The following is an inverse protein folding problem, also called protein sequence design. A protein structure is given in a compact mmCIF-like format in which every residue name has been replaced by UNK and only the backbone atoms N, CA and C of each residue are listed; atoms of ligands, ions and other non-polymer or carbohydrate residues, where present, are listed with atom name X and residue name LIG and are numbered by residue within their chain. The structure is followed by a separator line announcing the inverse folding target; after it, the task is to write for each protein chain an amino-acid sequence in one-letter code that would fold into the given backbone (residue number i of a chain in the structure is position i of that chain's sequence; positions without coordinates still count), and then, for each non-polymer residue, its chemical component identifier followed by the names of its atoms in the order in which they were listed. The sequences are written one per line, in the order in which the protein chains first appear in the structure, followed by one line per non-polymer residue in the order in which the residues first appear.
data_IF_584868690099
#
_entry.id   IF_584868690099
#
_cell.length_a   1.000
_cell.length_b   1.000
_cell.length_c   1.000
_cell.angle_alpha   90.00
_cell.angle_beta   90.00
_cell.angle_gamma   90.00
#
_symmetry.space_group_name_H-M   'P 1'
#
loop_
_entity.id
_entity.type
_entity.pdbx_description
1 polymer ?
#
# COMPACT_ATOMS: atom_id res chain seq x y z
N UNK A 1 -43.44 14.92 18.57
CA UNK A 1 -42.48 15.76 18.00
C UNK A 1 -41.08 15.12 18.16
N UNK A 2 -40.63 15.23 17.25
CA UNK A 2 -38.79 14.81 16.65
C UNK A 2 -38.20 14.99 17.76
N UNK A 3 -37.10 14.22 18.49
CA UNK A 3 -35.76 14.71 19.05
C UNK A 3 -35.03 14.21 17.86
N UNK A 4 -34.20 14.80 17.51
CA UNK A 4 -33.13 14.26 15.92
C UNK A 4 -31.98 13.96 16.55
N UNK A 5 -31.58 12.46 16.52
CA UNK A 5 -30.01 12.46 17.33
C UNK A 5 -28.88 13.04 16.05
N UNK A 6 -28.12 14.00 16.97
CA UNK A 6 -27.26 14.66 16.64
C UNK A 6 -25.74 13.90 16.04
N UNK A 7 -25.47 13.52 15.17
CA UNK A 7 -23.87 12.92 15.10
C UNK A 7 -23.36 13.54 16.01
N UNK A 8 -22.96 12.75 17.09
CA UNK A 8 -21.72 13.14 18.10
C UNK A 8 -20.71 12.54 17.35
N UNK A 9 -19.53 13.17 16.79
CA UNK A 9 -18.41 12.54 16.83
C UNK A 9 -17.39 12.35 17.77
N UNK A 10 -16.75 10.79 17.23
CA UNK A 10 -16.29 10.45 18.98
C UNK A 10 -14.60 11.05 18.73
N UNK A 11 -14.20 11.75 19.68
CA UNK A 11 -12.90 11.91 19.72
C UNK A 11 -11.83 10.75 20.00
N UNK A 12 -10.69 10.35 19.37
CA UNK A 12 -10.19 8.99 19.07
C UNK A 12 -8.31 9.09 19.73
N UNK A 13 -8.88 9.92 21.08
CA UNK A 13 -7.75 9.67 21.83
C UNK A 13 -7.23 8.57 22.42
N UNK A 14 -5.53 9.07 22.64
CA UNK A 14 -5.14 7.81 23.05
C UNK A 14 -5.45 6.73 23.57
N UNK A 15 -5.60 5.46 22.74
CA UNK A 15 -5.64 4.10 23.35
C UNK A 15 -7.71 3.96 23.10
N UNK A 16 -8.06 5.17 22.76
CA UNK A 16 -9.94 4.88 22.51
C UNK A 16 -10.05 4.02 21.37
N UNK A 17 -9.30 3.74 20.23
CA UNK A 17 -9.79 3.01 19.36
C UNK A 17 -9.21 1.23 19.89
N UNK A 18 -8.59 1.14 20.89
CA UNK A 18 -8.32 -0.25 21.07
C UNK A 18 -9.20 -1.05 22.23
N UNK A 19 -9.76 0.22 23.12
CA UNK A 19 -10.70 0.69 23.97
C UNK A 19 -12.23 0.12 23.23
N UNK A 20 -12.02 0.70 21.85
CA UNK A 20 -13.72 0.38 21.16
C UNK A 20 -13.33 -0.70 20.33
N UNK A 21 -12.57 -1.19 20.11
CA UNK A 21 -12.19 -2.82 19.25
C UNK A 21 -12.33 -3.96 20.20
N UNK A 22 -11.39 -3.76 21.76
CA UNK A 22 -11.94 -4.43 22.84
C UNK A 22 -13.47 -4.72 23.37
N UNK A 23 -14.18 -3.96 23.08
CA UNK A 23 -15.69 -3.96 23.80
C UNK A 23 -16.37 -4.32 22.74
N UNK A 24 -16.33 -4.09 21.35
CA UNK A 24 -17.08 -4.86 20.27
C UNK A 24 -16.54 -5.91 20.13
N UNK A 25 -15.09 -6.84 20.63
CA UNK A 25 -15.52 -8.01 20.70
C UNK A 25 -15.67 -8.92 21.77
N UNK A 26 -15.60 -8.50 22.83
CA UNK A 26 -16.35 -8.64 23.78
C UNK A 26 -17.92 -9.32 23.76
N UNK A 27 -18.32 -7.37 23.39
CA UNK A 27 -19.88 -7.53 22.58
C UNK A 27 -20.53 -8.82 21.31
N UNK A 28 -19.40 -9.16 20.78
CA UNK A 28 -19.48 -10.17 19.93
C UNK A 28 -19.00 -11.93 20.40
N UNK A 29 -18.41 -12.18 22.04
CA UNK A 29 -18.07 -13.08 22.25
C UNK A 29 -17.12 -13.79 21.51
N UNK A 30 -15.88 -12.63 21.49
CA UNK A 30 -14.83 -12.68 20.74
C UNK A 30 -13.38 -12.09 21.12
N UNK A 31 -12.94 -13.16 21.47
CA UNK A 31 -11.29 -12.70 22.57
C UNK A 31 -10.51 -12.46 21.44
N UNK A 32 -9.67 -10.91 21.42
CA UNK A 32 -8.84 -10.45 20.80
C UNK A 32 -7.89 -10.82 21.07
N UNK A 33 -6.69 -10.99 20.02
CA UNK A 33 -5.40 -10.95 21.28
C UNK A 33 -5.13 -9.88 21.75
N UNK A 34 -3.96 -9.79 22.66
CA UNK A 34 -3.71 -7.87 23.15
C UNK A 34 -2.85 -7.36 21.97
N UNK A 35 -3.35 -6.13 21.77
CA UNK A 35 -2.70 -5.20 20.56
C UNK A 35 -1.02 -4.78 20.51
N UNK A 36 -0.18 -5.16 19.47
CA UNK A 36 1.28 -4.78 19.85
C UNK A 36 1.47 -3.21 19.92
N UNK A 37 2.60 -3.16 20.45
CA UNK A 37 3.04 -1.44 20.54
C UNK A 37 3.38 -0.64 18.85
N UNK A 38 1.89 -0.85 18.50
CA UNK A 38 1.42 0.37 17.93
C UNK A 38 1.27 1.77 18.35
N UNK A 39 1.98 2.89 17.47
CA UNK A 39 1.33 4.06 18.05
C UNK A 39 0.01 3.87 19.24
N UNK A 40 0.25 5.04 19.46
CA UNK A 40 -0.99 5.15 20.43
C UNK A 40 -2.51 5.33 19.77
N UNK A 41 -2.46 5.81 18.42
CA UNK A 41 -3.47 5.76 17.79
C UNK A 41 -4.24 4.63 17.17
N UNK A 42 -3.43 3.98 16.66
CA UNK A 42 -3.58 2.52 15.85
C UNK A 42 -4.00 1.28 16.89
N UNK A 43 -4.32 0.43 16.61
CA UNK A 43 -4.41 -1.26 17.14
C UNK A 43 -3.89 -1.57 16.22
N UNK A 44 -2.83 -2.72 16.47
CA UNK A 44 -2.45 -3.54 15.49
C UNK A 44 -2.29 -4.90 15.95
N UNK A 45 -2.36 -5.95 15.58
CA UNK A 45 -2.08 -7.16 16.04
C UNK A 45 -1.57 -8.12 15.17
N UNK A 46 -0.60 -8.91 15.29
CA UNK A 46 0.53 -9.52 15.28
C UNK A 46 0.97 -11.06 15.43
N UNK A 47 0.73 -12.18 14.21
CA UNK A 47 0.78 -13.46 14.33
C UNK A 47 2.38 -13.82 14.02
N UNK A 48 3.35 -14.00 14.47
CA UNK A 48 4.46 -13.92 14.26
C UNK A 48 4.45 -15.70 13.17
N UNK A 49 4.08 -16.81 14.05
CA UNK A 49 3.94 -17.64 13.48
C UNK A 49 3.43 -18.16 12.11
N UNK A 50 2.35 -17.10 11.45
CA UNK A 50 1.74 -17.37 10.44
C UNK A 50 2.34 -15.72 9.44
N UNK A 51 3.38 -15.44 10.32
CA UNK A 51 3.79 -13.98 9.23
C UNK A 51 3.30 -13.47 9.25
N UNK A 52 1.52 -13.31 9.85
CA UNK A 52 0.58 -12.26 9.63
C UNK A 52 0.70 -11.16 10.27
N UNK A 53 -0.26 -9.64 10.02
CA UNK A 53 -0.14 -8.48 10.54
C UNK A 53 -1.51 -7.87 10.34
N UNK A 54 -2.67 -7.65 11.00
CA UNK A 54 -3.67 -6.82 11.02
C UNK A 54 -3.01 -5.54 11.62
N UNK A 55 -3.83 -3.96 11.20
CA UNK A 55 -3.83 -2.82 11.60
C UNK A 55 -5.50 -2.25 11.68
N UNK A 56 -5.62 -1.63 12.14
CA UNK A 56 -7.00 -0.77 12.59
C UNK A 56 -6.43 0.43 12.96
N UNK A 57 -6.91 1.28 11.71
CA UNK A 57 -6.71 3.00 12.31
C UNK A 57 -8.27 3.93 12.25
N UNK A 58 -7.68 4.51 13.15
CA UNK A 58 -8.84 5.63 13.18
C UNK A 58 -9.48 6.82 12.30
N UNK A 59 -10.27 7.44 12.29
CA UNK A 59 -10.90 8.07 11.25
C UNK A 59 -9.82 9.26 10.72
N UNK A 60 -9.62 9.89 9.56
CA UNK A 60 -8.52 10.90 8.88
C UNK A 60 -8.57 11.70 9.66
N UNK A 61 -9.47 12.41 10.63
CA UNK A 61 -9.49 14.10 11.04
C UNK A 61 -7.98 14.10 12.38
N UNK A 62 -8.04 12.73 13.17
CA UNK A 62 -7.00 13.14 13.99
C UNK A 62 -5.45 11.98 13.54
N UNK A 63 -5.38 12.35 12.15
CA UNK A 63 -4.06 11.91 11.75
C UNK A 63 -3.56 13.27 11.27
N UNK A 64 -2.64 13.97 12.61
CA UNK A 64 -2.01 15.15 12.41
C UNK A 64 -0.10 14.72 12.48
N UNK A 65 -0.45 14.45 10.85
CA UNK A 65 1.12 13.86 10.30
C UNK A 65 0.54 12.84 9.23
N UNK A 66 1.90 13.20 8.31
CA UNK A 66 2.09 11.94 7.18
C UNK A 66 0.82 11.07 6.88
N UNK A 67 -0.25 11.17 6.16
CA UNK A 67 -1.13 9.97 6.33
C UNK A 67 -0.97 8.71 5.89
N UNK A 68 -1.20 7.49 6.34
CA UNK A 68 -0.80 6.60 5.74
C UNK A 68 -1.07 6.12 4.13
N UNK A 69 -0.05 5.30 3.87
CA UNK A 69 -0.11 5.13 2.36
C UNK A 69 -1.33 3.88 2.34
N UNK A 70 -2.85 4.19 2.00
CA UNK A 70 -3.93 3.25 1.66
C UNK A 70 -3.99 3.04 0.30
N UNK A 71 -4.02 1.78 -0.04
CA UNK A 71 -3.93 1.47 -1.18
C UNK A 71 -4.81 0.24 -1.68
N UNK A 72 -6.11 1.30 -1.22
CA UNK A 72 -7.33 0.86 -1.91
C UNK A 72 -8.46 1.69 -1.94
N UNK A 73 -9.41 2.21 -3.09
CA UNK A 73 -9.75 3.85 -2.95
C UNK A 73 -10.89 3.98 -2.16
N UNK A 74 -11.62 5.16 -2.51
CA UNK A 74 -12.64 6.03 -2.10
C UNK A 74 -13.98 5.66 -2.29
N UNK A 75 -14.54 5.17 -1.92
CA UNK A 75 -16.38 5.03 -2.62
C UNK A 75 -16.56 6.44 -1.61
N UNK A 76 -17.97 6.48 -1.87
CA UNK A 76 -18.85 8.06 -1.82
C UNK A 76 -18.84 8.02 -0.09
N UNK A 77 -18.88 6.73 0.70
CA UNK A 77 -19.10 6.64 2.35
C UNK A 77 -17.84 6.35 2.85
N UNK A 78 -17.07 6.69 2.69
CA UNK A 78 -15.86 6.22 4.13
C UNK A 78 -16.29 6.21 5.08
N UNK A 79 -16.26 4.60 5.79
CA UNK A 79 -16.08 4.89 6.96
C UNK A 79 -14.99 5.49 8.07
N UNK A 80 -15.67 5.22 9.59
CA UNK A 80 -14.60 5.71 10.44
C UNK A 80 -13.01 5.01 10.23
N UNK A 81 -13.21 3.68 9.88
CA UNK A 81 -12.15 2.52 10.39
C UNK A 81 -11.38 2.46 9.47
N UNK A 82 -9.82 2.95 9.23
CA UNK A 82 -9.39 1.90 7.87
C UNK A 82 -8.17 0.46 8.50
N UNK A 83 -9.04 -0.47 7.86
CA UNK A 83 -7.98 -1.58 8.23
C UNK A 83 -7.05 -2.01 7.32
N UNK A 84 -6.17 -2.41 7.44
CA UNK A 84 -4.63 -2.99 6.53
C UNK A 84 -3.89 -4.73 6.97
N UNK A 85 -4.44 -5.23 6.49
CA UNK A 85 -3.72 -6.79 6.15
C UNK A 85 -2.74 -7.02 5.08
N UNK A 86 -1.32 -7.65 6.22
CA UNK A 86 -0.40 -7.84 5.82
C UNK A 86 -0.29 -9.65 6.18
N UNK A 87 0.54 -9.71 4.86
CA UNK A 87 1.02 -11.14 5.30
C UNK A 87 2.82 -11.31 5.03
N UNK A 88 3.77 -11.33 5.59
CA UNK A 88 5.04 -11.35 5.47
C UNK A 88 5.96 -10.40 5.11
N UNK A 89 4.92 -8.83 6.01
CA UNK A 89 5.54 -7.91 5.82
C UNK A 89 5.00 -6.94 4.62
N UNK A 90 4.43 -7.34 3.74
CA UNK A 90 3.71 -7.09 2.43
C UNK A 90 2.30 -6.58 2.75
N UNK A 91 1.69 -6.07 2.27
CA UNK A 91 0.20 -5.14 2.49
C UNK A 91 -0.72 -6.25 1.34
N UNK A 92 -1.54 -6.98 1.73
CA UNK A 92 -2.25 -7.85 0.83
C UNK A 92 -4.13 -7.33 0.40
N UNK A 93 -4.46 -6.37 1.31
CA UNK A 93 -5.61 -5.85 1.49
C UNK A 93 -5.83 -5.23 2.54
N UNK A 94 -6.77 -4.28 2.20
CA UNK A 94 -7.41 -3.51 3.10
C UNK A 94 -8.73 -2.81 2.62
N UNK A 95 -9.52 -2.26 3.59
CA UNK A 95 -10.96 -1.96 3.42
C UNK A 95 -11.48 -0.46 4.47
N UNK A 96 -12.33 0.50 3.87
CA UNK A 96 -12.68 1.33 4.84
C UNK A 96 -13.70 0.63 5.53
N UNK A 97 -13.84 0.50 6.53
CA UNK A 97 -15.20 -0.11 7.60
C UNK A 97 -15.95 1.24 8.29
N UNK A 98 -17.23 1.77 8.45
CA UNK A 98 -18.04 1.99 8.88
C UNK A 98 -18.10 1.83 10.41
N UNK A 99 -18.20 0.81 10.76
CA UNK A 99 -18.43 -0.11 11.97
C UNK A 99 -17.47 -1.31 12.62
N UNK A 100 -16.91 -0.63 14.01
CA UNK A 100 -15.78 -1.56 14.95
C UNK A 100 -15.87 -3.03 14.58
N UNK A 101 -17.68 -3.46 14.79
CA UNK A 101 -18.07 -4.82 14.35
C UNK A 101 -17.26 -5.88 13.19
N UNK A 102 -16.61 -4.75 11.96
CA UNK A 102 -16.69 -5.54 11.46
C UNK A 102 -15.34 -5.48 11.05
N UNK A 103 -14.07 -4.36 11.45
CA UNK A 103 -13.11 -4.43 11.89
C UNK A 103 -12.54 -5.42 13.25
N UNK A 104 -13.21 -5.47 14.03
CA UNK A 104 -12.37 -6.52 14.41
C UNK A 104 -13.34 -7.68 13.41
N UNK A 105 -14.18 -8.40 12.82
CA UNK A 105 -14.12 -9.62 12.09
C UNK A 105 -13.22 -9.97 11.39
N UNK A 106 -12.75 -8.22 10.58
CA UNK A 106 -11.96 -8.33 9.57
C UNK A 106 -10.39 -8.97 10.27
N UNK A 107 -9.94 -8.16 11.81
CA UNK A 107 -8.59 -8.61 12.43
C UNK A 107 -8.91 -10.34 13.13
N UNK A 108 -9.75 -10.63 13.33
CA UNK A 108 -10.16 -12.19 13.83
C UNK A 108 -9.70 -13.21 12.96
N UNK A 109 -10.70 -12.70 11.49
CA UNK A 109 -10.41 -13.77 10.47
C UNK A 109 -8.90 -13.74 9.89
N UNK A 110 -8.46 -12.68 9.46
CA UNK A 110 -6.72 -12.79 9.44
C UNK A 110 -5.76 -13.38 10.33
N UNK A 111 -5.93 -12.95 11.80
CA UNK A 111 -5.35 -13.32 13.00
C UNK A 111 -5.45 -15.16 13.01
N UNK A 112 -6.49 -15.45 12.47
CA UNK A 112 -7.36 -17.34 12.97
C UNK A 112 -6.68 -17.70 11.83
N UNK A 113 -5.70 -17.40 10.50
CA UNK A 113 -5.43 -18.08 9.71
C UNK A 113 -6.20 -17.82 7.99
N UNK A 114 -7.23 -17.68 8.28
CA UNK A 114 -8.14 -17.41 7.23
C UNK A 114 -8.02 -16.76 5.79
N UNK A 115 -8.30 -17.07 4.78
CA UNK A 115 -7.54 -16.74 3.65
C UNK A 115 -8.50 -15.50 2.74
N UNK A 116 -7.78 -14.37 1.94
CA UNK A 116 -8.20 -13.21 1.67
C UNK A 116 -10.01 -13.32 1.43
N UNK A 117 -10.02 -14.87 0.88
CA UNK A 117 -11.69 -14.63 0.46
C UNK A 117 -12.49 -15.07 1.49
N UNK A 118 -11.83 -15.49 2.52
CA UNK A 118 -12.88 -15.99 3.92
C UNK A 118 -12.93 -14.74 4.97
N UNK A 119 -11.63 -13.87 4.75
CA UNK A 119 -11.69 -12.80 5.53
C UNK A 119 -12.52 -11.19 4.96
N UNK A 120 -12.78 -11.32 3.69
CA UNK A 120 -13.56 -10.61 3.07
C UNK A 120 -15.00 -11.45 3.29
N UNK A 121 -15.61 -12.66 3.20
CA UNK A 121 -16.88 -13.19 3.34
C UNK A 121 -17.67 -12.69 5.07
N UNK A 122 -16.22 -12.63 6.25
CA UNK A 122 -16.47 -12.46 7.38
C UNK A 122 -16.66 -10.54 7.84
N UNK A 123 -15.86 -10.06 6.36
CA UNK A 123 -15.73 -8.45 6.84
C UNK A 123 -15.99 -7.66 4.90
N UNK A 124 -16.79 -7.91 4.76
CA UNK A 124 -16.76 -7.43 3.14
C UNK A 124 -16.33 -5.94 2.72
N UNK A 125 -15.94 -5.14 3.63
CA UNK A 125 -14.97 -3.73 3.51
C UNK A 125 -13.77 -4.39 2.88
N UNK A 126 -13.33 -5.33 3.24
CA UNK A 126 -11.50 -5.82 2.80
C UNK A 126 -11.68 -6.09 1.63
N UNK A 127 -11.23 -5.67 0.54
CA UNK A 127 -10.83 -5.29 -0.77
C UNK A 127 -9.27 -5.84 -0.69
N UNK A 128 -9.29 -6.66 -2.05
CA UNK A 128 -7.55 -7.18 -2.43
C UNK A 128 -7.84 -7.29 -4.00
N UNK A 129 -6.17 -7.48 -4.61
CA UNK A 129 -6.61 -7.44 -6.10
C UNK A 129 -6.47 -8.56 -6.49
N UNK A 130 -6.59 -8.92 -7.87
CA UNK A 130 -6.30 -10.54 -8.00
C UNK A 130 -4.92 -10.87 -7.84
N UNK A 131 -3.66 -10.23 -7.76
CA UNK A 131 -2.21 -10.07 -7.32
C UNK A 131 -2.35 -10.59 -6.52
N UNK A 132 -3.14 -10.24 -5.52
CA UNK A 132 -3.06 -10.86 -3.69
C UNK A 132 -3.42 -12.35 -3.88
N UNK A 133 -4.59 -13.08 -4.32
CA UNK A 133 -4.90 -13.70 -4.47
C UNK A 133 -4.02 -14.94 -4.90
N UNK A 134 -2.86 -14.67 -6.15
CA UNK A 134 -2.60 -15.34 -6.45
C UNK A 134 -0.95 -15.71 -5.69
N UNK A 135 -0.56 -14.65 -4.57
CA UNK A 135 0.72 -14.48 -4.65
C UNK A 135 -0.12 -15.26 -2.96
N UNK A 136 -1.29 -15.32 -2.33
CA UNK A 136 -1.93 -15.98 -1.47
C UNK A 136 -1.95 -17.98 -1.83
N UNK A 137 -2.16 -17.87 -2.74
CA UNK A 137 -2.42 -19.68 -3.47
C UNK A 137 -0.57 -20.24 -3.81
N UNK A 138 0.57 -19.15 -4.71
CA UNK A 138 1.29 -19.47 -4.86
C UNK A 138 2.61 -18.23 -4.50
N UNK A 139 2.55 -18.11 -3.56
CA UNK A 139 3.94 -16.95 -3.24
C UNK A 139 4.48 -16.57 -4.67
N UNK A 140 4.17 -15.49 -5.26
CA UNK A 140 5.22 -14.34 -6.12
C UNK A 140 5.98 -14.66 -5.62
N UNK A 141 7.47 -14.77 -6.45
CA UNK A 141 8.85 -14.21 -5.97
C UNK A 141 9.39 -12.73 -6.10
N UNK A 142 9.92 -12.19 -5.02
CA UNK A 142 10.17 -11.02 -4.25
C UNK A 142 10.45 -9.85 -5.12
N UNK A 143 10.75 -9.65 -6.82
CA UNK A 143 11.19 -8.80 -7.78
C UNK A 143 9.50 -8.48 -8.18
N UNK A 144 8.70 -9.72 -8.53
CA UNK A 144 7.49 -10.01 -9.21
C UNK A 144 6.11 -9.16 -7.93
N UNK A 145 6.30 -9.88 -6.57
CA UNK A 145 5.74 -8.91 -5.42
C UNK A 145 5.72 -7.71 -5.58
N UNK A 146 7.27 -6.80 -5.58
CA UNK A 146 7.30 -5.45 -5.60
C UNK A 146 6.80 -4.53 -6.48
N UNK A 147 6.83 -5.04 -7.80
CA UNK A 147 6.16 -5.27 -9.34
C UNK A 147 4.43 -4.29 -9.02
N UNK A 148 4.25 -5.68 -8.11
CA UNK A 148 2.68 -5.87 -8.37
C UNK A 148 2.33 -4.83 -6.92
N UNK A 149 2.66 -4.98 -5.55
CA UNK A 149 2.95 -3.74 -4.55
C UNK A 149 2.81 -2.25 -5.22
N UNK A 150 4.27 -1.98 -5.79
CA UNK A 150 3.69 -0.99 -6.56
C UNK A 150 2.77 -0.03 -7.71
N UNK A 151 2.64 -1.04 -8.95
CA UNK A 151 1.83 -0.72 -9.29
C UNK A 151 0.30 -0.54 -8.56
N UNK A 152 -0.16 -1.52 -7.60
CA UNK A 152 -1.29 -1.32 -7.27
C UNK A 152 -1.55 0.00 -6.45
N UNK A 153 -0.60 0.16 -5.57
CA UNK A 153 -0.33 1.37 -4.78
C UNK A 153 -0.52 2.88 -5.53
N UNK A 154 0.23 2.39 -6.87
CA UNK A 154 -0.05 3.61 -7.88
C UNK A 154 -1.77 3.67 -8.74
N UNK A 155 -1.95 2.65 -8.48
CA UNK A 155 -3.43 2.37 -9.70
C UNK A 155 -4.84 3.09 -8.17
N UNK A 156 -4.54 2.58 -7.04
CA UNK A 156 -5.88 2.70 -6.03
C UNK A 156 -5.66 4.02 -4.67
N UNK A 157 -4.57 4.56 -4.93
CA UNK A 157 -4.08 6.09 -3.83
C UNK A 157 -5.35 7.07 -4.10
N UNK A 158 -6.18 7.11 -2.97
CA UNK A 158 -6.77 8.87 -2.98
C UNK A 158 -6.47 10.25 -2.60
N UNK A 159 -4.74 9.68 -2.70
CA UNK A 159 -4.45 11.27 -2.43
C UNK A 159 -3.41 11.66 -3.69
N UNK A 160 -4.24 11.32 -4.58
CA UNK A 160 -4.58 12.07 -6.21
C UNK A 160 -3.89 11.99 -6.90
N UNK A 161 -4.35 11.35 -7.80
CA UNK A 161 -4.28 11.56 -9.36
C UNK A 161 -2.07 11.31 -9.81
N UNK A 162 -1.91 10.50 -9.81
CA UNK A 162 -0.53 10.16 -10.24
C UNK A 162 -0.57 9.30 -11.56
N UNK A 163 -1.53 9.25 -12.46
CA UNK A 163 -1.65 8.62 -13.53
C UNK A 163 -0.45 8.59 -13.85
N UNK A 164 0.42 9.51 -14.76
CA UNK A 164 1.59 9.82 -15.49
C UNK A 164 2.78 8.52 -14.40
N UNK A 165 2.86 8.67 -13.06
CA UNK A 165 4.36 7.40 -12.41
C UNK A 165 2.75 5.84 -12.79
N UNK A 166 1.63 6.23 -12.41
CA UNK A 166 1.20 4.62 -12.73
C UNK A 166 1.76 4.38 -14.35
N UNK A 167 1.42 5.39 -15.26
CA UNK A 167 1.74 4.62 -16.38
C UNK A 167 3.33 4.20 -16.84
N UNK A 168 4.05 5.62 -16.10
CA UNK A 168 5.74 4.59 -16.17
C UNK A 168 5.78 3.62 -15.71
N UNK A 169 5.14 3.23 -14.75
CA UNK A 169 5.25 1.78 -13.60
C UNK A 169 4.76 0.83 -14.97
N UNK A 170 3.61 0.96 -15.41
CA UNK A 170 2.94 -0.18 -16.39
C UNK A 170 4.09 -0.10 -17.49
N UNK A 171 4.66 0.85 -18.42
CA UNK A 171 5.19 0.53 -19.74
C UNK A 171 6.84 -0.04 -19.25
N UNK A 172 7.01 0.16 -17.99
CA UNK A 172 8.35 0.21 -17.59
C UNK A 172 7.74 -2.00 -17.33
N UNK A 173 6.90 -2.15 -16.48
CA UNK A 173 6.41 -3.48 -16.54
C UNK A 173 6.39 -4.52 -17.09
N UNK A 174 6.15 -4.30 -18.38
CA UNK A 174 5.57 -4.70 -20.09
C UNK A 174 7.38 -4.89 -20.44
N UNK A 175 8.12 -4.07 -19.96
CA UNK A 175 9.75 -4.26 -20.64
C UNK A 175 10.34 -5.99 -19.88
N UNK A 176 9.80 -6.72 -20.32
CA UNK A 176 11.14 -7.64 -19.69
C UNK A 176 12.06 -7.58 -19.10
N UNK A 177 13.16 -6.49 -19.37
CA UNK A 177 14.38 -6.27 -19.59
C UNK A 177 14.34 -5.57 -18.05
N UNK A 178 13.18 -4.85 -17.75
CA UNK A 178 12.84 -4.08 -16.58
C UNK A 178 12.17 -4.48 -15.11
N UNK A 179 11.04 -5.72 -15.83
CA UNK A 179 10.28 -6.57 -15.17
C UNK A 179 11.57 -7.59 -14.24
N UNK A 180 12.46 -7.50 -14.08
CA UNK A 180 13.69 -8.55 -13.89
C UNK A 180 14.59 -7.69 -13.06
N UNK A 181 13.74 -6.27 -12.97
CA UNK A 181 14.80 -5.60 -11.72
C UNK A 181 13.68 -5.23 -10.64
N UNK A 182 14.12 -5.00 -9.13
CA UNK A 182 13.35 -4.12 -8.36
C UNK A 182 12.95 -3.25 -8.73
N UNK A 183 11.62 -2.63 -8.81
CA UNK A 183 11.06 -0.92 -9.18
C UNK A 183 11.45 -0.49 -7.67
N UNK A 184 12.03 1.34 -8.09
CA UNK A 184 12.31 1.87 -6.70
C UNK A 184 11.41 2.96 -7.12
N UNK A 185 10.60 3.41 -5.88
CA UNK A 185 9.83 5.16 -6.30
C UNK A 185 9.59 6.02 -5.20
N UNK A 186 10.49 6.85 -5.65
CA UNK A 186 10.76 8.01 -4.53
C UNK A 186 10.29 9.90 -5.06
N UNK A 187 9.71 10.36 -4.41
CA UNK A 187 9.05 11.47 -4.85
C UNK A 187 8.18 11.52 -6.26
N UNK A 188 7.93 10.40 -6.44
CA UNK A 188 6.50 10.01 -7.97
C UNK A 188 7.89 9.76 -8.79
N UNK A 189 8.96 9.47 -9.27
CA UNK A 189 9.90 9.02 -9.76
C UNK A 189 10.10 7.73 -10.26
N UNK A 190 10.23 7.18 -10.95
CA UNK A 190 10.34 5.51 -11.04
C UNK A 190 12.28 5.14 -11.20
N UNK A 191 12.66 4.16 -10.45
CA UNK A 191 13.91 3.65 -10.76
C UNK A 191 14.08 2.30 -10.53
N UNK A 192 15.42 1.74 -10.87
CA UNK A 192 15.70 0.15 -10.87
C UNK A 192 16.71 -0.26 -10.46
N UNK A 193 16.70 -1.29 -9.99
CA UNK A 193 17.94 -1.62 -8.57
C UNK A 193 17.94 -3.44 -9.21
N UNK A 194 19.43 -3.58 -9.52
CA UNK A 194 19.78 -5.00 -8.84
C UNK A 194 19.16 -5.97 -7.98
N UNK A 195 19.41 -5.55 -6.92
CA UNK A 195 18.51 -5.58 -5.35
C UNK A 195 17.43 -5.75 -4.97
N UNK A 196 16.68 -6.43 -4.64
CA UNK A 196 15.62 -6.47 -3.74
C UNK A 196 15.80 -5.62 -2.02
N UNK A 197 15.42 -4.35 -2.31
CA UNK A 197 15.26 -3.39 -1.01
C UNK A 197 14.29 -4.03 -0.32
N UNK A 198 14.35 -4.00 1.00
CA UNK A 198 13.47 -4.19 2.05
C UNK A 198 12.61 -3.11 2.35
N UNK A 199 11.08 -3.33 2.05
CA UNK A 199 10.00 -2.48 1.95
C UNK A 199 9.96 -1.12 2.40
N UNK A 200 8.61 -0.53 2.57
CA UNK A 200 8.51 1.04 2.52
C UNK A 200 9.33 1.58 3.09
N UNK A 201 9.91 1.44 4.32
CA UNK A 201 10.60 2.30 5.14
C UNK A 201 12.04 2.98 5.24
N UNK A 202 12.52 2.71 4.05
CA UNK A 202 13.96 3.12 3.75
C UNK A 202 13.93 4.31 2.56
N UNK A 203 12.83 4.54 2.34
CA UNK A 203 12.38 4.90 0.62
C UNK A 203 12.16 6.25 0.58
N UNK A 204 13.44 7.09 1.75
CA UNK A 204 13.41 8.40 2.57
C UNK A 204 14.91 9.66 1.36
N UNK A 205 14.58 9.95 0.14
CA UNK A 205 15.76 10.40 -0.47
C UNK A 205 15.71 10.63 -1.88
N UNK A 206 16.48 11.67 -2.36
CA UNK A 206 17.20 11.66 -3.52
C UNK A 206 18.97 11.30 -3.33
N UNK A 207 18.93 10.04 -4.08
CA UNK A 207 20.25 9.38 -3.32
C UNK A 207 20.80 7.91 -4.23
N UNK A 208 21.78 7.69 -4.09
CA UNK A 208 22.19 6.54 -4.59
C UNK A 208 21.56 5.29 -4.26
N UNK A 209 20.69 4.90 -4.70
CA UNK A 209 19.72 3.32 -3.77
C UNK A 209 20.92 2.22 -4.21
N UNK A 210 21.77 1.26 -3.94
CA UNK A 210 22.53 0.54 -3.96
C UNK A 210 22.21 -0.87 -4.88
N UNK A 211 22.78 -1.02 -5.99
CA UNK A 211 22.66 -1.86 -7.24
C UNK A 211 21.58 -1.16 -7.92
N UNK A 212 21.25 0.00 -8.17
CA UNK A 212 20.72 1.30 -9.08
C UNK A 212 21.22 1.41 -10.41
N UNK A 213 20.41 0.81 -11.66
CA UNK A 213 21.20 0.68 -13.11
C UNK A 213 20.14 1.59 -13.53
N UNK A 214 20.71 2.03 -14.66
CA UNK A 214 19.93 2.81 -16.08
C UNK A 214 19.90 4.36 -15.62
N UNK A 215 19.13 4.74 -15.92
CA UNK A 215 18.21 6.14 -16.28
C UNK A 215 16.84 6.15 -15.14
N UNK A 216 16.46 6.82 -14.31
CA UNK A 216 15.49 7.47 -13.73
C UNK A 216 14.45 7.95 -14.67
N UNK A 217 13.17 7.55 -14.34
CA UNK A 217 11.97 8.10 -14.82
C UNK A 217 11.02 9.12 -14.06
N UNK A 218 10.38 9.97 -14.58
CA UNK A 218 10.13 11.03 -14.17
C UNK A 218 8.43 11.55 -14.80
N UNK A 219 7.38 11.57 -14.07
CA UNK A 219 6.50 12.86 -14.63
C UNK A 219 7.13 14.36 -14.73
N UNK A 220 7.27 14.76 -15.88
CA UNK A 220 7.79 16.13 -16.16
C UNK A 220 6.83 17.40 -16.11
N UNK A 221 6.79 18.17 -16.05
CA UNK A 221 5.90 19.27 -16.49
C UNK A 221 5.46 19.01 -17.95
N UNK A 222 4.47 20.13 -18.47
CA UNK A 222 4.12 19.99 -19.85
C UNK A 222 3.31 19.08 -20.18
N UNK A 223 2.85 17.97 -18.94
CA UNK A 223 2.65 16.57 -19.49
C UNK A 223 3.14 15.09 -20.00
N UNK A 224 4.66 15.87 -19.93
CA UNK A 224 5.30 15.27 -20.77
C UNK A 224 6.21 13.73 -19.75
N UNK A 225 7.32 13.77 -20.26
CA UNK A 225 7.98 12.12 -19.18
C UNK A 225 9.45 12.49 -19.15
N UNK A 226 10.05 12.62 -18.13
CA UNK A 226 11.48 12.96 -18.05
C UNK A 226 12.31 11.49 -17.69
N UNK A 227 13.43 11.47 -18.81
CA UNK A 227 14.42 10.17 -18.28
C UNK A 227 15.84 11.50 -18.05
N UNK A 228 16.18 11.20 -16.70
CA UNK A 228 17.47 11.58 -16.15
C UNK A 228 18.56 10.57 -16.19
N UNK A 229 19.62 11.16 -15.31
CA UNK A 229 20.71 10.37 -15.46
C UNK A 229 20.68 10.34 -13.42
N UNK A 230 21.83 9.50 -13.14
CA UNK A 230 22.16 9.51 -11.51
C UNK A 230 22.02 10.46 -10.69
N UNK A 231 23.26 11.59 -11.03
CA UNK A 231 23.03 12.70 -10.70
C UNK A 231 22.48 13.84 -10.47
N UNK A 232 21.10 13.40 -11.57
CA UNK A 232 19.93 14.33 -11.62
C UNK A 232 20.04 14.97 -12.71
N UNK A 233 20.62 15.32 -14.02
CA UNK A 233 21.23 15.67 -15.31
C UNK A 233 19.79 15.13 -16.32
N UNK A 234 18.91 15.89 -16.60
CA UNK A 234 18.07 15.90 -17.81
C UNK A 234 18.71 14.63 -19.29
N UNK A 235 18.41 14.12 -19.10
CA UNK A 235 18.64 13.37 -20.61
C UNK A 235 18.03 13.42 -21.50
N UNK A 236 16.31 13.26 -21.35
CA UNK A 236 15.73 13.13 -22.26
C UNK A 236 14.33 14.25 -21.72
N UNK A 237 13.25 14.62 -22.75
CA UNK A 237 11.99 14.62 -22.89
C UNK A 237 11.13 13.73 -23.75
N UNK A 238 9.97 13.26 -23.23
CA UNK A 238 9.35 12.23 -24.33
C UNK A 238 7.74 12.47 -24.15
N UNK A 239 6.71 12.17 -25.37
CA UNK A 239 5.47 12.46 -25.18
C UNK A 239 4.97 11.23 -24.72
N UNK A 240 5.10 9.69 -24.66
CA UNK A 240 4.78 8.80 -24.24
C UNK A 240 5.58 8.26 -23.28
N UNK A 241 5.15 7.48 -22.06
CA UNK A 241 5.72 6.50 -21.31
C UNK A 241 6.86 5.78 -21.85
N UNK A 242 6.16 5.14 -22.82
CA UNK A 242 6.66 4.41 -23.46
C UNK A 242 8.27 4.56 -24.27
N UNK A 243 8.13 5.79 -24.91
CA UNK A 243 9.65 6.02 -25.76
C UNK A 243 10.71 6.55 -24.18
N UNK A 244 10.30 7.21 -23.32
CA UNK A 244 10.68 6.92 -21.77
C UNK A 244 11.56 6.06 -21.65
N UNK A 245 10.62 4.74 -21.28
CA UNK A 245 10.88 3.64 -21.08
C UNK A 245 12.48 2.90 -21.63
N UNK A 246 11.85 3.25 -23.21
CA UNK A 246 12.38 2.63 -24.15
C UNK A 246 13.89 2.56 -24.34
N UNK A 247 14.73 4.69 -23.96
CA UNK A 247 14.95 5.27 -23.51
C UNK A 247 16.32 4.71 -22.01
N UNK A 248 15.33 4.31 -21.00
CA UNK A 248 16.21 3.63 -20.15
C UNK A 248 16.25 2.10 -20.17
N UNK A 249 16.13 1.59 -21.29
CA UNK A 249 16.01 -0.28 -21.55
C UNK A 249 17.11 -0.10 -22.42
N UNK A 250 16.96 0.74 -23.44
CA UNK A 250 18.66 0.99 -24.42
C UNK A 250 20.15 1.77 -23.36
N UNK A 251 19.53 2.09 -22.40
CA UNK A 251 20.40 2.49 -21.57
C UNK A 251 20.90 1.41 -20.25
N UNK A 252 20.75 0.71 -20.33
CA UNK A 252 21.08 -0.56 -18.99
C UNK A 252 22.20 -1.03 -19.95
N UNK A 253 23.08 -1.53 -18.77
CA UNK A 253 24.13 -2.21 -19.37
C UNK A 253 23.85 -3.65 -20.13
N UNK A 254 24.78 -3.78 -20.69
CA UNK A 254 24.54 -4.75 -21.76
C UNK A 254 24.66 -5.97 -20.53
N UNK A 255 23.26 -7.08 -21.10
CA UNK A 255 23.90 -8.25 -20.56
C UNK A 255 24.85 -8.75 -21.44
N UNK A 256 25.88 -9.46 -20.81
CA UNK A 256 26.94 -10.45 -21.71
C UNK A 256 26.06 -11.37 -22.66
#
# INVERSE_FOLDING_TARGET
MNVGAGAGGRQWGRGVLREVLRRTAEGLGIVLPEPDSAPPSAARYVDERLGRRVTVYPPREEMTGSRPWAVYPRGGQCGDLWVRLESHGVIVAGGWSAEPTEAVRAAVAWMSGAGLRETRAQAPCIEFRPWALVHEQEPLGAVELAWHVKLDRYHTSDWGRFPRTNALLVAAYAQPALRRLTPITSHFNVWFSTRIEPSEKKQVGFGLWEGQVGYGLFPHDERQYGVRRRDGELVARTGTPEEAVALVVAALPGRP
#
